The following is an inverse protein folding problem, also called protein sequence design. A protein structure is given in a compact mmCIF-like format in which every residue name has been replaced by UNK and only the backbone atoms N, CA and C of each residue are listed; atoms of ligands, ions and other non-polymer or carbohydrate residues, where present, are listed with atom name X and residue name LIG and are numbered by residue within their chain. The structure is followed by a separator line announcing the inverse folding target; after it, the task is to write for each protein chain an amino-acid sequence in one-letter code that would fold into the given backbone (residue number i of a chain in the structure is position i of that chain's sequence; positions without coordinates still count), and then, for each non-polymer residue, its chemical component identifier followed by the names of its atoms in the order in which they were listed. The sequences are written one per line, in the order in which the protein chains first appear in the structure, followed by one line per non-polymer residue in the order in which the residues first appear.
data_IF_147480804402
#
_entry.id   IF_147480804402
#
_cell.length_a   1.000
_cell.length_b   1.000
_cell.length_c   1.000
_cell.angle_alpha   90.00
_cell.angle_beta   90.00
_cell.angle_gamma   90.00
#
_symmetry.space_group_name_H-M   'P 1'
#
loop_
_entity.id
_entity.type
_entity.pdbx_description
1 polymer ?
#
# COMPACT_ATOMS: atom_id res chain seq x y z
N UNK A 1 5.30 -21.23 14.06
CA UNK A 1 4.48 -20.49 13.23
C UNK A 1 4.11 -21.32 11.79
N UNK A 2 4.97 -21.62 11.57
CA UNK A 2 4.75 -21.97 9.87
C UNK A 2 3.57 -23.19 9.80
N UNK A 3 3.60 -24.34 10.18
CA UNK A 3 2.85 -25.21 10.46
C UNK A 3 1.46 -25.04 10.98
N UNK A 4 1.37 -24.29 12.10
CA UNK A 4 -0.15 -23.64 12.59
C UNK A 4 -1.03 -22.96 11.53
N UNK A 5 -0.36 -22.28 11.16
CA UNK A 5 -0.68 -21.32 9.97
C UNK A 5 -1.58 -22.19 8.68
N UNK A 6 -0.39 -23.10 8.28
CA UNK A 6 -0.78 -24.27 7.58
C UNK A 6 -2.35 -24.58 7.60
N UNK A 7 -2.24 -24.87 9.01
CA UNK A 7 -3.19 -26.09 9.33
C UNK A 7 -4.62 -25.10 9.97
N UNK A 8 -5.00 -23.76 9.99
CA UNK A 8 -5.39 -22.99 9.86
C UNK A 8 -6.37 -22.44 8.94
N UNK A 9 -5.24 -22.01 8.36
CA UNK A 9 -5.87 -21.60 6.84
C UNK A 9 -6.46 -22.88 6.21
N UNK A 10 -5.70 -24.22 6.04
CA UNK A 10 -6.42 -25.19 5.30
C UNK A 10 -7.59 -25.70 6.25
N UNK A 11 -8.43 -25.16 7.10
CA UNK A 11 -9.46 -25.21 7.81
C UNK A 11 -10.37 -23.89 7.58
N UNK A 12 -9.80 -23.10 6.75
CA UNK A 12 -10.80 -21.74 6.23
C UNK A 12 -11.03 -20.91 7.65
N UNK A 13 -10.02 -21.63 8.78
CA UNK A 13 -10.30 -20.22 10.24
C UNK A 13 -9.71 -18.78 10.00
N UNK A 14 -10.12 -18.09 9.11
CA UNK A 14 -9.59 -16.58 8.76
C UNK A 14 -9.85 -16.01 9.84
N UNK A 15 -10.34 -15.92 10.97
CA UNK A 15 -10.64 -15.07 11.93
C UNK A 15 -8.90 -15.24 13.04
N UNK A 16 -8.73 -17.06 13.07
CA UNK A 16 -7.71 -17.24 14.08
C UNK A 16 -6.47 -17.18 12.80
N UNK A 17 -6.52 -17.00 11.53
CA UNK A 17 -5.59 -16.47 10.78
C UNK A 17 -4.89 -15.12 10.80
N UNK A 18 -6.40 -14.48 10.71
CA UNK A 18 -5.66 -13.09 11.17
C UNK A 18 -5.06 -12.45 12.80
N UNK A 19 -5.70 -13.50 13.51
CA UNK A 19 -4.83 -12.90 15.07
C UNK A 19 -3.88 -13.30 15.40
N UNK A 20 -3.55 -14.56 14.88
CA UNK A 20 -1.91 -15.06 14.49
C UNK A 20 -1.04 -14.21 13.89
N UNK A 21 -1.42 -13.71 12.33
CA UNK A 21 -0.56 -12.58 12.01
C UNK A 21 -0.57 -11.37 12.73
N UNK A 22 -1.27 -10.63 13.07
CA UNK A 22 -1.34 -9.82 13.70
C UNK A 22 -0.55 -9.86 15.12
N UNK A 23 -0.73 -11.04 15.93
CA UNK A 23 0.11 -11.08 17.34
C UNK A 23 1.43 -11.25 16.81
N UNK A 24 1.96 -11.99 15.51
CA UNK A 24 3.36 -12.00 15.09
C UNK A 24 3.79 -10.98 14.36
N UNK A 25 2.50 -9.90 13.49
CA UNK A 25 3.65 -8.76 13.15
C UNK A 25 3.44 -7.93 14.31
N UNK A 26 2.56 -7.63 15.40
CA UNK A 26 2.90 -6.95 16.43
C UNK A 26 4.29 -6.92 17.23
N UNK A 27 4.86 -8.59 17.03
CA UNK A 27 5.85 -8.68 17.73
C UNK A 27 6.97 -8.31 16.94
N UNK A 28 6.97 -8.96 16.06
CA UNK A 28 8.20 -8.90 15.00
C UNK A 28 8.56 -7.35 14.39
N UNK A 29 7.39 -6.70 13.76
CA UNK A 29 7.85 -5.39 12.87
C UNK A 29 8.95 -4.49 13.71
N UNK A 30 8.48 -4.04 14.79
CA UNK A 30 8.54 -3.28 16.04
C UNK A 30 10.67 -3.29 15.75
N UNK A 31 11.21 -4.72 16.07
CA UNK A 31 12.11 -5.17 16.29
C UNK A 31 13.15 -5.06 14.75
N UNK A 32 12.52 -5.37 13.48
CA UNK A 32 12.80 -5.71 12.45
C UNK A 32 12.95 -3.97 11.58
N UNK A 33 11.56 -3.67 12.10
CA UNK A 33 11.73 -2.37 11.24
C UNK A 33 12.02 -1.21 12.56
N UNK A 34 12.66 -1.18 13.21
CA UNK A 34 13.12 -0.04 13.92
C UNK A 34 14.07 1.13 13.66
N UNK A 35 13.65 2.27 13.82
CA UNK A 35 14.52 3.26 13.40
C UNK A 35 15.99 3.39 13.97
N UNK A 36 16.98 4.27 12.94
CA UNK A 36 18.01 4.17 13.80
C UNK A 36 17.97 5.17 14.45
N UNK A 37 18.45 5.04 15.72
CA UNK A 37 18.25 6.11 16.96
C UNK A 37 19.29 6.84 16.49
N UNK A 38 20.77 6.77 16.26
CA UNK A 38 21.43 7.86 16.62
C UNK A 38 22.13 8.30 14.95
N UNK A 39 21.97 7.18 13.85
CA UNK A 39 21.76 8.31 12.41
C UNK A 39 20.01 7.46 11.74
N UNK A 40 19.35 8.56 12.24
CA UNK A 40 18.11 8.71 11.40
C UNK A 40 18.15 8.35 9.91
N UNK A 41 19.10 8.95 9.12
CA UNK A 41 19.19 9.73 7.88
C UNK A 41 19.87 7.71 7.02
N UNK A 42 20.26 7.18 7.88
CA UNK A 42 21.02 5.48 7.73
C UNK A 42 19.91 4.68 8.00
N UNK A 43 18.67 4.38 7.19
CA UNK A 43 17.63 3.33 7.27
C UNK A 43 18.20 2.42 6.83
N UNK A 44 18.60 0.77 7.54
CA UNK A 44 19.36 0.02 6.95
C UNK A 44 18.04 -1.34 7.87
N UNK A 45 17.24 -1.60 6.38
CA UNK A 45 16.49 -2.74 6.93
C UNK A 45 17.13 -4.09 6.54
N UNK A 46 16.76 -5.22 7.81
CA UNK A 46 17.76 -6.22 7.21
C UNK A 46 16.60 -6.93 6.55
N UNK A 47 16.78 -6.77 5.33
CA UNK A 47 15.59 -7.53 4.15
C UNK A 47 15.91 -8.87 4.04
N UNK A 48 16.74 -9.78 4.41
CA UNK A 48 16.47 -11.24 4.88
C UNK A 48 15.77 -11.45 5.73
N UNK A 49 16.27 -10.78 7.08
CA UNK A 49 15.52 -11.04 7.89
C UNK A 49 13.99 -10.69 7.68
N UNK A 50 13.86 -9.74 7.00
CA UNK A 50 11.94 -9.35 6.79
C UNK A 50 11.53 -9.85 5.78
N UNK A 51 12.33 -11.04 4.92
CA UNK A 51 12.04 -12.02 4.03
C UNK A 51 11.22 -12.94 4.71
N UNK A 52 12.44 -13.70 5.72
CA UNK A 52 12.40 -14.83 6.40
C UNK A 52 11.28 -14.67 7.53
N UNK A 53 10.89 -13.77 8.04
CA UNK A 53 10.11 -13.49 9.20
C UNK A 53 8.92 -13.13 8.77
N UNK A 54 8.74 -12.09 8.14
CA UNK A 54 7.34 -11.38 7.89
C UNK A 54 6.58 -11.89 6.37
N UNK A 55 7.79 -12.00 5.21
CA UNK A 55 7.40 -12.18 4.50
C UNK A 55 6.97 -13.79 3.74
N UNK A 56 7.72 -14.47 4.74
CA UNK A 56 7.53 -16.11 4.37
C UNK A 56 6.15 -16.49 5.57
N UNK A 57 5.94 -15.86 5.72
CA UNK A 57 4.46 -17.05 6.84
C UNK A 57 3.79 -16.50 5.74
N UNK A 58 3.16 -15.73 5.23
CA UNK A 58 2.33 -15.06 4.03
C UNK A 58 2.59 -15.84 2.83
N UNK A 59 3.35 -15.95 1.98
CA UNK A 59 3.70 -16.75 1.30
C UNK A 59 3.75 -18.43 1.57
N UNK A 60 3.69 -18.95 2.53
CA UNK A 60 3.60 -19.90 2.89
C UNK A 60 1.75 -20.11 2.97
N UNK A 61 1.48 -19.49 3.62
CA UNK A 61 -0.25 -19.59 3.98
C UNK A 61 -1.22 -19.42 2.43
N UNK A 62 -0.66 -18.50 1.49
CA UNK A 62 -1.07 -18.83 0.32
C UNK A 62 -0.52 -20.21 -0.15
N UNK A 63 0.69 -20.62 -0.28
CA UNK A 63 1.10 -21.44 -0.66
C UNK A 63 0.55 -22.90 -0.38
N UNK A 64 0.62 -22.42 0.86
CA UNK A 64 -0.05 -23.95 1.81
C UNK A 64 1.59 -24.66 1.65
N UNK A 65 3.24 -24.23 1.20
CA UNK A 65 3.90 -24.62 1.31
C UNK A 65 4.21 -25.00 3.09
N UNK A 66 5.56 -26.06 3.44
CA UNK A 66 6.70 -26.06 4.41
C UNK A 66 7.80 -25.51 4.11
N UNK A 67 8.11 -25.25 2.85
CA UNK A 67 9.57 -25.19 2.58
C UNK A 67 8.93 -23.31 2.64
N UNK A 68 9.96 -22.55 3.13
CA UNK A 68 9.64 -20.90 3.98
C UNK A 68 9.99 -20.01 3.04
N UNK A 69 9.39 -20.36 1.32
CA UNK A 69 9.64 -19.59 0.24
C UNK A 69 9.10 -17.99 0.42
N UNK A 70 9.22 -16.98 0.04
CA UNK A 70 8.90 -15.74 -0.07
C UNK A 70 8.05 -15.05 -1.19
N UNK A 71 7.56 -15.89 -2.17
CA UNK A 71 6.75 -15.27 -3.53
C UNK A 71 5.69 -16.47 -3.54
N UNK A 72 4.82 -16.59 -4.62
CA UNK A 72 3.70 -17.29 -5.08
C UNK A 72 4.21 -18.10 -6.17
N UNK A 73 5.32 -18.42 -6.83
CA UNK A 73 6.40 -19.07 -7.21
C UNK A 73 5.85 -20.78 -7.19
N UNK A 74 6.04 -21.06 -5.94
CA UNK A 74 5.46 -22.68 -5.52
C UNK A 74 3.85 -22.86 -5.89
N UNK A 75 3.26 -21.84 -6.20
CA UNK A 75 2.08 -21.92 -6.38
C UNK A 75 1.96 -21.99 -7.67
N UNK A 76 2.78 -21.21 -8.25
CA UNK A 76 2.32 -21.16 -10.15
C UNK A 76 3.01 -22.46 -10.87
N UNK A 77 3.64 -23.51 -9.63
CA UNK A 77 4.32 -24.77 -10.28
C UNK A 77 3.23 -25.75 -10.01
N UNK A 78 2.84 -25.68 -8.24
CA UNK A 78 1.03 -26.68 -8.24
C UNK A 78 -0.24 -26.58 -8.66
N UNK A 79 -0.20 -25.39 -9.62
CA UNK A 79 -1.47 -24.76 -10.89
C UNK A 79 -0.96 -25.41 -12.27
N UNK A 80 0.43 -25.56 -12.71
CA UNK A 80 0.83 -25.87 -13.60
C UNK A 80 1.04 -24.87 -14.26
N UNK A 81 1.00 -23.55 -14.01
CA UNK A 81 1.22 -22.42 -14.69
C UNK A 81 3.07 -22.17 -15.05
N UNK A 82 3.26 -22.21 -16.37
CA UNK A 82 4.48 -21.84 -17.16
C UNK A 82 4.81 -20.36 -16.61
N UNK A 83 5.49 -19.77 -15.84
CA UNK A 83 5.79 -18.27 -15.79
C UNK A 83 6.89 -18.24 -17.11
N UNK A 84 7.06 -19.10 -18.15
CA UNK A 84 8.21 -18.47 -19.17
C UNK A 84 6.94 -18.29 -20.36
N UNK A 85 5.59 -18.03 -19.94
CA UNK A 85 4.95 -18.39 -21.25
C UNK A 85 3.53 -17.79 -20.60
N UNK A 86 3.37 -17.08 -19.16
CA UNK A 86 2.52 -16.39 -19.20
C UNK A 86 2.07 -15.00 -20.44
N UNK A 87 1.70 -15.49 -21.63
CA UNK A 87 0.71 -14.72 -22.87
C UNK A 87 -0.12 -14.39 -22.32
N UNK A 88 -0.95 -14.14 -21.26
CA UNK A 88 -1.83 -14.53 -20.67
C UNK A 88 -2.69 -12.78 -20.14
N UNK A 89 -1.81 -12.37 -19.88
CA UNK A 89 -1.71 -11.03 -19.70
C UNK A 89 -2.24 -9.97 -20.97
N UNK A 90 -3.09 -9.40 -21.15
CA UNK A 90 -3.42 -8.82 -22.16
C UNK A 90 -2.79 -7.43 -22.28
N UNK A 91 -2.13 -6.96 -21.11
CA UNK A 91 -1.75 -5.38 -20.86
C UNK A 91 -0.48 -6.04 -19.95
N UNK A 92 0.82 -5.52 -20.09
CA UNK A 92 1.96 -5.25 -19.61
C UNK A 92 2.50 -4.69 -18.01
N UNK A 93 1.98 -3.48 -18.61
CA UNK A 93 2.29 -2.98 -16.94
C UNK A 93 3.06 -2.79 -15.65
N UNK A 94 4.65 -3.07 -16.45
CA UNK A 94 5.89 -3.35 -15.75
C UNK A 94 6.15 -1.92 -15.47
N UNK A 95 6.43 -1.43 -14.23
CA UNK A 95 6.55 -0.34 -13.42
C UNK A 95 8.17 -0.29 -13.62
N UNK A 96 8.34 1.00 -14.00
CA UNK A 96 10.25 1.06 -14.52
C UNK A 96 11.10 1.55 -13.27
N UNK A 97 12.17 1.26 -13.18
CA UNK A 97 12.58 1.66 -12.57
C UNK A 97 13.91 3.18 -13.21
N UNK A 98 14.53 3.52 -11.73
CA UNK A 98 15.25 4.91 -12.07
C UNK A 98 15.88 4.73 -13.12
N UNK A 99 16.50 5.79 -14.28
CA UNK A 99 17.16 5.33 -15.55
C UNK A 99 16.85 4.42 -16.35
N UNK A 100 15.47 3.67 -16.26
CA UNK A 100 15.19 2.14 -17.25
C UNK A 100 14.72 2.86 -18.74
N UNK A 101 15.38 2.95 -19.56
CA UNK A 101 14.94 3.57 -21.32
C UNK A 101 13.65 3.09 -21.12
N UNK A 102 12.53 4.03 -21.74
CA UNK A 102 11.48 3.78 -22.16
C UNK A 102 11.37 4.62 -23.26
N UNK A 103 10.30 3.54 -24.09
CA UNK A 103 9.90 4.07 -25.68
C UNK A 103 8.53 4.76 -26.19
N UNK A 104 8.52 5.51 -26.24
CA UNK A 104 7.60 6.35 -27.03
C UNK A 104 6.96 6.50 -28.31
N UNK A 105 5.86 5.50 -29.19
CA UNK A 105 6.10 5.79 -30.87
C UNK A 105 5.22 7.23 -30.47
N UNK A 106 6.06 7.96 -31.74
CA UNK A 106 5.02 9.10 -32.34
C UNK A 106 3.99 9.21 -33.30
N UNK A 107 4.32 8.43 -33.74
CA UNK A 107 3.01 7.87 -34.61
C UNK A 107 1.52 7.23 -34.13
N UNK A 108 1.83 6.47 -33.03
CA UNK A 108 1.24 5.35 -32.73
C UNK A 108 0.13 6.14 -31.14
N UNK A 109 0.93 6.37 -30.47
CA UNK A 109 0.79 6.84 -28.80
C UNK A 109 -0.43 7.96 -29.22
N UNK A 110 -1.19 7.57 -28.10
CA UNK A 110 -2.62 8.44 -27.89
C UNK A 110 -1.87 9.69 -27.29
N UNK A 111 -0.92 9.91 -26.65
CA UNK A 111 -0.20 11.38 -26.42
C UNK A 111 1.22 11.49 -25.67
N UNK A 112 1.66 11.94 -24.83
CA UNK A 112 3.13 12.23 -24.92
C UNK A 112 3.63 11.12 -23.81
N UNK A 113 2.38 10.51 -22.92
CA UNK A 113 2.48 10.01 -21.72
C UNK A 113 2.67 8.74 -22.20
N UNK A 114 2.57 8.23 -23.11
CA UNK A 114 2.83 6.82 -23.53
C UNK A 114 3.98 5.82 -23.97
N UNK A 115 3.70 5.16 -23.15
CA UNK A 115 5.38 4.40 -23.33
C UNK A 115 5.82 2.66 -23.14
N UNK A 116 6.44 2.31 -23.82
CA UNK A 116 6.56 0.65 -23.66
C UNK A 116 7.95 0.51 -22.68
N UNK A 117 7.88 -0.65 -22.45
CA UNK A 117 9.38 -1.13 -21.94
C UNK A 117 10.15 -1.44 -22.97
N UNK A 118 11.40 -2.19 -22.96
CA UNK A 118 11.98 -2.26 -23.92
C UNK A 118 11.79 -3.82 -24.42
N UNK A 119 11.76 -4.53 -23.75
CA UNK A 119 10.79 -5.80 -23.84
C UNK A 119 9.43 -5.80 -24.86
N UNK A 120 8.39 -5.07 -24.54
CA UNK A 120 7.73 -4.95 -25.03
C UNK A 120 7.95 -4.14 -26.74
N UNK A 121 8.65 -2.74 -26.76
CA UNK A 121 8.81 -2.69 -27.66
C UNK A 121 9.32 -3.21 -28.67
N UNK A 122 10.63 -4.08 -28.94
CA UNK A 122 11.33 -4.79 -29.13
C UNK A 122 10.06 -5.69 -29.95
N UNK A 123 9.05 -6.24 -29.54
CA UNK A 123 8.66 -7.17 -29.90
C UNK A 123 7.27 -5.96 -30.53
N UNK A 124 7.16 -4.97 -30.50
CA UNK A 124 5.41 -4.57 -31.12
C UNK A 124 5.67 -3.90 -32.72
N UNK A 125 5.31 -3.63 -33.11
CA UNK A 125 5.20 -2.90 -34.44
C UNK A 125 5.91 -1.36 -34.38
N UNK A 126 5.63 -0.64 -33.22
CA UNK A 126 6.49 0.27 -32.66
C UNK A 126 7.93 0.77 -33.26
N UNK A 127 8.42 -0.33 -33.26
CA UNK A 127 10.15 -0.84 -33.70
C UNK A 127 10.30 -0.02 -35.04
N UNK A 128 9.40 -0.53 -35.58
CA UNK A 128 9.45 0.33 -37.04
C UNK A 128 8.70 1.34 -37.63
N UNK A 129 8.30 2.37 -36.25
CA UNK A 129 8.02 3.53 -36.46
C UNK A 129 8.64 4.65 -35.82
N UNK A 130 8.30 6.05 -36.17
CA UNK A 130 9.46 6.77 -35.64
C UNK A 130 9.04 6.80 -33.94
N UNK A 131 9.90 6.66 -33.40
CA UNK A 131 10.24 6.65 -31.55
C UNK A 131 11.02 7.50 -31.22
N UNK A 132 10.58 8.10 -29.58
CA UNK A 132 11.45 8.59 -29.12
C UNK A 132 12.00 7.43 -27.71
N UNK A 133 13.05 7.67 -27.35
CA UNK A 133 13.66 7.14 -26.10
C UNK A 133 13.67 8.31 -24.36
N UNK A 134 13.48 7.88 -23.95
CA UNK A 134 13.69 8.46 -22.68
C UNK A 134 14.08 7.66 -21.47
N UNK A 135 14.77 8.32 -20.68
CA UNK A 135 14.99 7.54 -19.25
C UNK A 135 14.08 8.08 -18.34
N UNK A 136 13.49 6.74 -17.92
CA UNK A 136 12.48 7.18 -16.76
C UNK A 136 12.76 7.87 -15.51
N UNK A 137 12.43 8.27 -15.03
CA UNK A 137 12.82 8.90 -13.37
C UNK A 137 12.30 7.84 -12.38
N UNK A 138 11.81 6.59 -12.62
CA UNK A 138 11.46 5.52 -11.82
C UNK A 138 9.92 5.82 -11.44
N UNK A 139 9.85 6.43 -12.42
CA UNK A 139 7.73 6.30 -12.11
C UNK A 139 7.42 5.84 -13.36
N UNK A 140 6.35 5.60 -13.90
CA UNK A 140 5.74 5.35 -14.73
C UNK A 140 5.41 3.54 -15.08
N UNK A 141 5.05 3.51 -15.64
CA UNK A 141 4.89 1.93 -16.42
C UNK A 141 4.97 1.55 -18.24
N UNK A 142 4.55 0.70 -18.35
CA UNK A 142 4.61 -0.10 -19.57
C UNK A 142 3.24 -0.07 -20.21
N UNK A 143 2.74 0.57 -21.02
CA UNK A 143 1.11 0.57 -21.67
C UNK A 143 1.32 -0.44 -22.81
N UNK A 144 1.62 -1.20 -22.98
CA UNK A 144 1.44 -2.25 -24.45
C UNK A 144 0.58 -3.09 -23.52
N UNK A 145 -0.40 -3.08 -24.17
CA UNK A 145 -1.56 -3.76 -23.95
C UNK A 145 -3.05 -2.68 -23.91
N UNK A 146 -2.34 -1.92 -23.43
CA UNK A 146 -3.80 -0.84 -23.29
C UNK A 146 -4.05 0.06 -24.63
N UNK A 147 -5.51 -0.13 -24.42
CA UNK A 147 -6.13 0.03 -25.94
C UNK A 147 -6.47 2.30 -25.81
N UNK A 148 -6.17 2.74 -24.97
CA UNK A 148 -6.30 3.90 -24.73
C UNK A 148 -4.92 4.57 -25.32
N UNK A 149 -3.74 3.73 -25.16
CA UNK A 149 -3.05 4.36 -24.64
C UNK A 149 -1.82 4.47 -26.62
N UNK A 150 -2.84 3.73 -27.24
CA UNK A 150 -2.19 3.36 -28.33
C UNK A 150 -3.51 3.10 -29.62
N UNK A 151 -3.48 4.51 -30.50
CA UNK A 151 -4.20 4.57 -31.51
C UNK A 151 -4.42 3.23 -32.42
N UNK A 152 -3.11 3.17 -32.90
CA UNK A 152 -2.50 1.25 -33.47
C UNK A 152 -1.56 0.42 -33.03
N UNK A 153 -1.82 -0.86 -33.12
CA UNK A 153 -0.86 -1.59 -32.48
C UNK A 153 -0.73 -1.42 -31.00
N UNK A 154 -1.73 -1.95 -30.34
CA UNK A 154 -1.36 -1.54 -29.14
C UNK A 154 -1.36 -3.15 -27.74
N UNK A 155 -1.45 -4.30 -28.48
CA UNK A 155 -0.21 -5.03 -28.23
C UNK A 155 1.14 -5.13 -28.68
N UNK A 156 1.99 -6.12 -27.74
CA UNK A 156 3.20 -6.17 -28.65
C UNK A 156 2.69 -7.83 -29.09
N UNK A 157 3.98 -8.88 -29.81
CA UNK A 157 3.52 -9.79 -29.83
C UNK A 157 3.78 -10.99 -28.71
N UNK A 158 3.91 -10.26 -27.44
CA UNK A 158 4.00 -11.08 -26.35
C UNK A 158 2.83 -11.00 -25.08
N UNK A 159 2.11 -10.15 -25.68
CA UNK A 159 1.03 -9.49 -25.02
C UNK A 159 -0.18 -9.65 -26.07
N UNK A 160 -0.57 -9.83 -27.58
CA UNK A 160 -1.08 -10.34 -28.64
C UNK A 160 -1.97 -11.44 -28.37
N UNK A 161 -3.34 -11.81 -27.69
CA UNK A 161 -4.34 -12.46 -27.86
C UNK A 161 -4.41 -12.96 -29.08
N UNK A 162 -4.97 -11.83 -29.90
CA UNK A 162 -5.78 -12.20 -31.35
C UNK A 162 -4.76 -13.18 -32.25
N UNK A 163 -3.54 -13.29 -32.27
CA UNK A 163 -2.76 -13.82 -33.50
C UNK A 163 -2.49 -15.80 -32.65
N UNK A 164 -2.98 -15.96 -31.57
CA UNK A 164 -2.42 -17.19 -30.84
C UNK A 164 -3.91 -18.15 -30.81
N UNK A 165 -4.96 -17.12 -31.01
CA UNK A 165 -6.40 -17.78 -30.84
C UNK A 165 -7.44 -17.92 -32.27
N UNK A 166 -7.26 -19.10 -32.86
CA UNK A 166 -7.60 -19.21 -34.48
C UNK A 166 -8.98 -20.22 -33.92
N UNK A 167 -9.11 -20.34 -32.84
CA UNK A 167 -10.70 -21.12 -32.74
C UNK A 167 -11.66 -20.09 -31.30
N UNK A 168 -12.42 -20.11 -31.38
CA UNK A 168 -13.72 -19.62 -30.68
C UNK A 168 -13.96 -20.63 -29.42
N UNK A 169 -13.47 -21.90 -29.77
CA UNK A 169 -13.89 -23.35 -29.01
C UNK A 169 -12.27 -23.19 -27.98
N UNK A 170 -11.34 -22.72 -28.09
CA UNK A 170 -10.23 -22.98 -27.04
C UNK A 170 -10.59 -21.53 -25.77
N UNK A 171 -11.57 -20.64 -26.45
CA UNK A 171 -11.76 -19.41 -25.17
C UNK A 171 -11.91 -19.82 -23.80
N UNK A 172 -12.74 -21.06 -23.82
CA UNK A 172 -13.44 -21.76 -22.76
C UNK A 172 -11.91 -22.72 -22.36
N UNK A 173 -11.20 -23.14 -22.91
CA UNK A 173 -10.24 -24.41 -22.73
C UNK A 173 -8.72 -23.83 -22.39
N UNK A 174 -8.56 -22.13 -22.28
CA UNK A 174 -7.39 -21.14 -21.73
C UNK A 174 -7.74 -20.34 -20.80
N UNK A 175 -9.27 -20.46 -20.33
CA UNK A 175 -9.71 -20.15 -19.03
C UNK A 175 -9.19 -21.56 -18.21
N UNK A 176 -8.06 -21.66 -17.93
CA UNK A 176 -7.28 -22.46 -16.82
C UNK A 176 -7.59 -21.82 -15.41
N UNK A 177 -9.21 -22.44 -15.18
CA UNK A 177 -9.89 -21.75 -14.22
C UNK A 177 -8.94 -22.25 -12.95
N UNK A 178 -8.04 -21.37 -12.16
CA UNK A 178 -7.97 -22.08 -10.68
C UNK A 178 -8.68 -23.25 -9.67
N UNK A 179 -8.31 -24.20 -9.25
CA UNK A 179 -9.20 -25.02 -8.18
C UNK A 179 -9.85 -24.11 -7.18
N UNK A 180 -10.91 -24.08 -7.19
CA UNK A 180 -12.34 -23.42 -6.01
C UNK A 180 -11.55 -23.21 -5.10
N UNK A 181 -10.95 -24.37 -4.50
CA UNK A 181 -10.14 -23.95 -2.89
C UNK A 181 -9.26 -23.17 -3.18
N UNK A 182 -8.33 -23.65 -4.03
CA UNK A 182 -7.51 -22.34 -4.56
C UNK A 182 -7.47 -21.19 -4.27
N UNK A 183 -8.63 -20.84 -5.18
CA UNK A 183 -9.29 -19.49 -5.67
C UNK A 183 -9.85 -18.90 -4.22
N UNK A 184 -10.47 -19.78 -3.50
CA UNK A 184 -11.68 -19.15 -2.59
C UNK A 184 -10.00 -18.77 -1.58
N UNK A 185 -9.13 -19.58 -1.03
CA UNK A 185 -7.64 -19.01 -0.27
C UNK A 185 -7.11 -18.11 -0.54
N UNK A 186 -6.94 -18.03 -2.12
CA UNK A 186 -6.13 -16.47 -2.57
C UNK A 186 -7.34 -15.52 -1.78
N UNK A 187 -8.43 -15.43 -2.49
CA UNK A 187 -9.23 -14.40 -2.00
C UNK A 187 -9.52 -13.93 -0.47
N UNK A 188 -9.69 -14.80 0.41
CA UNK A 188 -9.60 -14.77 1.65
C UNK A 188 -8.53 -14.34 2.35
N UNK A 189 -6.94 -14.51 1.78
CA UNK A 189 -5.77 -14.34 2.07
C UNK A 189 -5.73 -12.72 1.59
N UNK A 190 -5.87 -12.42 0.78
CA UNK A 190 -6.01 -11.15 -0.11
C UNK A 190 -7.10 -10.37 0.74
N UNK A 191 -7.75 -10.73 0.73
CA UNK A 191 -8.73 -9.82 1.80
C UNK A 191 -7.96 -9.45 3.39
N UNK A 192 -7.45 -10.54 4.08
CA UNK A 192 -6.86 -10.52 5.28
C UNK A 192 -5.66 -9.27 5.02
N UNK A 193 -4.89 -9.23 4.05
CA UNK A 193 -3.78 -8.55 4.07
C UNK A 193 -4.04 -7.07 3.21
N UNK A 194 -5.17 -7.13 2.84
CA UNK A 194 -5.60 -5.51 2.47
C UNK A 194 -6.47 -4.90 3.34
N UNK A 195 -7.19 -5.87 4.27
CA UNK A 195 -7.71 -5.51 5.22
C UNK A 195 -7.08 -4.99 6.40
N UNK A 196 -5.69 -5.39 6.87
CA UNK A 196 -4.67 -5.01 7.59
C UNK A 196 -3.56 -3.59 7.35
N UNK A 197 -3.80 -3.89 5.60
CA UNK A 197 -2.53 -3.06 5.42
C UNK A 197 -3.82 -1.64 5.09
N UNK A 198 -4.98 -1.14 4.97
CA UNK A 198 -5.55 -0.34 4.71
C UNK A 198 -5.83 0.18 6.08
N UNK A 199 -6.13 -0.96 7.11
CA UNK A 199 -6.12 -0.39 8.61
C UNK A 199 -5.25 0.33 9.48
N UNK A 200 -3.90 -0.36 8.65
CA UNK A 200 -3.00 0.41 9.59
C UNK A 200 -2.26 1.89 8.32
N UNK A 201 -2.52 1.44 7.55
CA UNK A 201 -2.16 2.81 6.43
C UNK A 201 -2.78 3.78 6.87
N UNK A 202 -4.18 3.99 6.82
CA UNK A 202 -5.17 4.49 6.96
C UNK A 202 -5.72 4.69 8.50
N UNK A 203 -4.54 4.77 9.77
CA UNK A 203 -5.11 4.85 11.06
C UNK A 203 -5.10 6.17 11.25
N UNK A 204 -5.97 6.21 12.01
CA UNK A 204 -6.31 7.57 12.61
C UNK A 204 -6.43 7.79 14.33
N UNK A 205 -5.55 8.93 14.62
CA UNK A 205 -4.92 9.20 15.27
C UNK A 205 -5.65 9.29 16.95
N UNK A 206 -7.34 9.52 16.75
CA UNK A 206 -8.36 9.59 17.58
C UNK A 206 -8.49 8.10 18.02
N UNK A 207 -8.12 7.08 17.25
CA UNK A 207 -8.70 5.58 17.48
C UNK A 207 -7.72 4.83 18.78
N UNK A 208 -6.72 5.63 18.92
CA UNK A 208 -5.55 4.89 20.36
C UNK A 208 -4.74 4.24 19.30
N UNK A 209 -4.24 3.47 20.72
CA UNK A 209 -3.09 2.22 19.38
C UNK A 209 -3.95 1.15 18.96
N UNK A 210 -3.40 -0.01 17.86
CA UNK A 210 -4.30 -0.54 17.54
C UNK A 210 -4.44 -1.73 19.09
N UNK A 211 -5.69 -2.48 19.12
CA UNK A 211 -5.71 -3.47 20.28
C UNK A 211 -5.04 -4.87 20.20
N UNK A 212 -4.29 -5.35 19.24
CA UNK A 212 -3.45 -6.19 19.07
C UNK A 212 -1.99 -5.70 19.37
N UNK A 213 -1.67 -4.91 19.88
CA UNK A 213 -0.18 -4.08 19.98
C UNK A 213 0.00 -5.19 20.93
N UNK A 214 1.21 -5.52 21.16
CA UNK A 214 2.23 -6.32 22.44
C UNK A 214 2.83 -5.41 22.99
N UNK A 215 3.12 -5.64 24.41
CA UNK A 215 3.64 -4.48 25.20
C UNK A 215 4.87 -3.81 24.54
N UNK A 216 5.08 -2.74 24.95
CA UNK A 216 6.25 -2.18 24.62
C UNK A 216 7.62 -2.81 25.27
N UNK A 217 8.41 -3.10 23.99
CA UNK A 217 9.98 -3.54 24.32
C UNK A 217 10.90 -2.53 24.89
N UNK A 218 11.48 -2.08 26.10
CA UNK A 218 11.82 -1.23 26.48
C UNK A 218 13.32 -0.96 26.53
N UNK A 219 14.29 -2.11 25.44
CA UNK A 219 15.01 -1.94 24.67
C UNK A 219 14.79 -1.16 23.50
N UNK A 220 13.80 -0.96 23.13
CA UNK A 220 13.34 -0.33 21.89
C UNK A 220 12.79 1.32 22.36
N UNK A 221 13.16 1.89 21.15
CA UNK A 221 12.76 3.25 21.57
C UNK A 221 11.11 3.26 21.21
N UNK A 222 10.33 4.01 22.24
CA UNK A 222 8.82 3.65 22.26
C UNK A 222 8.13 5.08 21.49
N UNK A 223 8.79 6.31 20.71
CA UNK A 223 8.13 7.22 20.10
C UNK A 223 9.15 7.70 19.11
N UNK A 224 8.89 8.50 18.47
CA UNK A 224 9.13 8.79 16.73
C UNK A 224 8.42 10.14 16.53
N UNK A 225 9.53 10.86 16.07
CA UNK A 225 9.49 12.64 15.32
C UNK A 225 9.46 12.08 14.18
N UNK A 226 8.10 11.99 13.38
CA UNK A 226 8.06 11.45 12.11
C UNK A 226 7.94 12.84 11.15
N UNK A 227 8.52 12.86 10.55
CA UNK A 227 8.22 14.45 8.91
C UNK A 227 7.76 13.96 8.24
N UNK A 228 6.57 14.51 7.55
CA UNK A 228 5.69 14.30 6.09
C UNK A 228 5.91 15.49 5.12
N UNK A 229 5.92 14.29 4.49
CA UNK A 229 5.89 15.79 2.83
C UNK A 229 4.45 15.89 2.54
N UNK A 230 5.00 17.36 2.07
CA UNK A 230 2.94 18.31 2.35
C UNK A 230 3.84 19.00 0.61
N UNK A 231 4.19 18.26 -0.37
CA UNK A 231 4.41 19.08 -1.97
C UNK A 231 4.65 20.37 -1.71
N UNK A 232 4.55 21.13 -0.73
CA UNK A 232 4.58 22.90 -0.19
C UNK A 232 5.75 23.10 -0.13
N UNK A 233 6.76 22.75 1.24
CA UNK A 233 7.83 23.26 1.24
C UNK A 233 9.34 23.19 0.56
N UNK A 234 10.51 23.90 0.26
CA UNK A 234 11.18 23.57 -0.67
C UNK A 234 12.38 22.65 0.36
N UNK A 235 12.84 22.04 -0.52
CA UNK A 235 14.33 21.16 0.03
C UNK A 235 15.32 22.47 0.73
N UNK A 236 15.53 23.00 0.75
CA UNK A 236 16.41 23.98 1.41
C UNK A 236 15.55 24.36 2.87
N UNK A 237 14.26 24.80 2.85
CA UNK A 237 13.64 25.12 3.99
C UNK A 237 13.40 23.67 4.69
N UNK A 238 13.47 22.25 4.51
CA UNK A 238 13.51 20.73 5.57
C UNK A 238 15.04 20.97 5.60
N UNK A 239 15.99 21.60 4.97
CA UNK A 239 17.49 20.70 5.05
C UNK A 239 18.03 21.83 6.55
N UNK A 240 17.44 23.32 6.21
CA UNK A 240 17.65 24.23 7.50
C UNK A 240 17.07 24.10 8.41
N UNK A 241 15.78 23.20 8.52
CA UNK A 241 14.84 22.90 9.76
C UNK A 241 15.80 21.72 10.60
N UNK A 242 15.76 20.11 9.39
CA UNK A 242 16.44 19.59 10.17
C UNK A 242 18.29 19.75 10.80
N UNK A 243 19.36 20.32 9.82
CA UNK A 243 20.40 20.53 10.78
C UNK A 243 20.26 21.27 11.99
N UNK A 244 19.27 22.18 12.27
CA UNK A 244 19.14 22.70 13.79
C UNK A 244 18.31 21.63 14.74
N UNK A 245 17.06 21.43 13.91
CA UNK A 245 16.98 20.11 15.15
C UNK A 245 16.57 18.67 15.32
N UNK A 246 17.86 18.50 14.85
CA UNK A 246 18.28 16.83 15.55
C UNK A 246 20.24 17.26 14.87
N UNK A 247 20.62 18.11 14.62
CA UNK A 247 22.09 18.50 14.91
C UNK A 247 22.61 17.62 14.09
N UNK A 248 21.81 17.63 12.50
CA UNK A 248 22.80 16.56 11.42
C UNK A 248 23.48 18.06 11.09
N UNK A 249 24.43 17.19 9.79
CA UNK A 249 24.93 17.86 8.90
C UNK A 249 23.86 18.25 7.56
N UNK A 250 24.65 19.26 6.44
CA UNK A 250 23.97 19.54 5.25
C UNK A 250 23.61 18.21 4.76
N UNK A 251 24.46 17.23 4.83
CA UNK A 251 24.43 16.28 3.39
C UNK A 251 23.79 15.14 4.30
N UNK A 252 23.34 15.29 5.95
CA UNK A 252 22.57 14.36 5.92
C UNK A 252 21.15 14.75 6.24
N UNK A 253 21.02 15.72 6.61
CA UNK A 253 19.28 16.66 6.38
C UNK A 253 18.86 16.56 4.84
N UNK A 254 19.42 16.62 3.76
CA UNK A 254 19.86 16.51 2.72
C UNK A 254 18.97 14.59 2.38
N UNK A 255 19.35 14.00 3.11
CA UNK A 255 19.31 12.25 2.81
C UNK A 255 17.44 12.53 3.20
N UNK A 256 17.63 12.54 4.17
CA UNK A 256 16.16 12.90 4.41
C UNK A 256 15.56 13.35 4.50
N UNK A 257 15.79 14.95 3.78
CA UNK A 257 14.45 15.60 2.78
C UNK A 257 14.48 14.78 1.54
N UNK A 258 15.19 14.01 0.69
CA UNK A 258 15.03 13.28 -0.21
C UNK A 258 14.16 12.08 -0.06
N UNK A 259 14.22 11.56 1.48
CA UNK A 259 13.64 9.93 1.74
C UNK A 259 12.52 10.27 2.06
N UNK A 260 12.00 11.58 2.45
CA UNK A 260 10.77 12.01 2.94
C UNK A 260 9.59 12.89 1.36
N UNK A 261 10.63 13.21 0.72
CA UNK A 261 10.15 13.68 -0.80
C UNK A 261 9.62 11.90 -1.44
N UNK A 262 10.26 11.43 -1.33
CA UNK A 262 10.08 9.97 -2.04
C UNK A 262 9.37 8.85 -1.62
N UNK A 263 9.02 8.94 -0.08
CA UNK A 263 8.62 7.93 0.72
C UNK A 263 7.20 8.56 1.27
N UNK A 264 7.01 9.87 1.23
CA UNK A 264 5.92 10.47 1.57
C UNK A 264 6.02 10.55 3.15
N UNK A 265 7.17 10.22 4.03
CA UNK A 265 7.15 10.53 5.16
C UNK A 265 8.63 9.67 5.59
N UNK A 266 9.41 10.55 6.74
CA UNK A 266 10.16 9.66 7.42
C UNK A 266 10.83 9.67 9.00
N UNK A 267 11.54 9.07 9.68
CA UNK A 267 11.19 9.34 10.71
C UNK A 267 13.13 10.28 11.15
N UNK A 268 12.48 11.09 11.84
CA UNK A 268 13.45 12.80 12.20
C UNK A 268 14.69 11.85 13.45
N UNK A 269 13.70 11.46 14.01
CA UNK A 269 14.25 11.50 15.85
C UNK A 269 13.86 10.05 16.31
N UNK A 270 14.44 9.33 16.92
CA UNK A 270 13.30 8.48 17.97
C UNK A 270 13.76 8.09 19.64
N UNK A 271 13.05 7.61 20.70
CA UNK A 271 13.39 7.49 21.85
C UNK A 271 12.41 7.74 22.62
N UNK A 272 12.48 8.55 23.61
CA UNK A 272 11.22 9.15 24.58
C UNK A 272 10.27 10.22 24.30
N UNK A 273 9.45 10.61 24.69
CA UNK A 273 8.22 11.22 24.27
C UNK A 273 8.88 13.02 24.58
N UNK A 274 9.43 13.29 25.22
CA UNK A 274 10.01 14.74 25.57
C UNK A 274 10.64 14.78 24.44
N UNK A 275 12.00 13.98 24.33
CA UNK A 275 12.50 13.92 23.56
C UNK A 275 12.40 14.32 21.47
N UNK A 276 11.49 13.25 21.30
CA UNK A 276 10.53 13.64 20.29
C UNK A 276 10.23 14.82 20.31
N UNK A 277 9.19 15.27 20.91
CA UNK A 277 8.41 16.18 20.86
C UNK A 277 9.25 17.77 21.01
N UNK A 278 10.47 17.97 21.38
CA UNK A 278 11.89 18.63 21.28
C UNK A 278 11.69 19.01 19.64
N UNK A 279 11.93 17.75 19.13
CA UNK A 279 12.90 17.76 17.65
C UNK A 279 10.96 18.48 16.84
N UNK A 280 10.38 17.84 16.74
CA UNK A 280 8.64 18.46 16.78
C UNK A 280 8.77 19.61 16.23
N UNK A 281 8.34 20.51 17.71
CA UNK A 281 8.38 21.68 18.07
C UNK A 281 9.10 23.16 17.50
N UNK A 282 10.59 22.17 17.61
CA UNK A 282 11.79 22.96 16.90
C UNK A 282 11.78 22.60 14.90
N UNK A 283 11.47 21.85 14.47
CA UNK A 283 11.14 21.75 12.98
C UNK A 283 9.86 22.77 12.81
N UNK A 284 9.10 22.70 13.62
CA UNK A 284 7.69 23.26 12.52
C UNK A 284 7.79 24.91 13.20
N UNK A 285 8.69 25.06 14.70
CA UNK A 285 8.96 26.57 14.95
C UNK A 285 9.44 27.68 13.82
N UNK A 286 10.73 26.39 13.22
CA UNK A 286 11.74 27.33 12.22
C UNK A 286 10.74 27.16 10.82
N UNK A 287 9.80 26.06 10.05
CA UNK A 287 9.01 26.44 9.18
C UNK A 287 7.80 27.16 8.92
N UNK A 288 7.48 27.57 10.78
CA UNK A 288 6.14 28.55 10.60
C UNK A 288 6.14 29.92 9.81
N UNK A 289 7.25 30.48 8.97
CA UNK A 289 7.12 31.65 8.55
C UNK A 289 7.74 31.22 6.84
N UNK A 290 7.60 30.15 6.82
CA UNK A 290 7.96 29.61 5.09
C UNK A 290 6.69 29.87 4.22
N UNK A 291 6.70 30.38 3.53
CA UNK A 291 5.34 31.03 2.75
C UNK A 291 5.52 30.28 1.60
N UNK A 292 5.19 29.35 0.89
CA UNK A 292 5.55 29.22 -0.94
C UNK A 292 4.19 30.02 -1.52
N UNK A 293 4.82 31.00 -2.46
CA UNK A 293 3.87 31.51 -2.66
C UNK A 293 3.40 31.06 -4.23
N UNK A 294 3.42 29.48 -4.38
CA UNK A 294 3.11 28.96 -5.71
C UNK A 294 1.60 28.01 -4.75
N UNK A 295 1.80 28.16 -3.79
CA UNK A 295 0.56 26.73 -2.95
C UNK A 295 -0.43 27.19 -2.28
N UNK A 296 -0.53 28.84 -1.96
CA UNK A 296 -1.02 29.25 -1.13
C UNK A 296 -1.66 28.71 0.66
N UNK A 297 -0.88 27.05 0.36
CA UNK A 297 -0.71 26.91 1.98
C UNK A 297 0.52 27.37 2.50
N UNK A 298 -0.09 28.20 3.87
CA UNK A 298 0.80 28.71 5.02
C UNK A 298 0.60 28.22 5.85
N UNK A 299 1.80 27.38 7.00
CA UNK A 299 1.84 27.46 8.15
C UNK A 299 3.08 26.15 7.68
N UNK A 300 4.19 25.66 9.22
CA UNK A 300 4.69 24.73 10.04
C UNK A 300 4.90 23.21 8.51
N UNK A 301 5.86 22.87 8.43
CA UNK A 301 5.91 21.15 7.86
C UNK A 301 5.01 20.56 8.83
N UNK A 302 4.24 19.98 8.50
CA UNK A 302 3.77 18.64 8.80
C UNK A 302 4.48 17.72 10.14
N UNK A 303 4.41 17.90 11.33
CA UNK A 303 5.48 16.38 12.06
C UNK A 303 4.59 16.34 13.12
N UNK A 304 4.49 14.85 13.55
CA UNK A 304 3.66 14.10 15.05
C UNK A 304 5.25 13.59 15.31
N UNK A 305 4.37 13.62 16.59
CA UNK A 305 5.14 12.40 17.41
C UNK A 305 4.45 11.19 17.42
N UNK A 306 4.93 9.60 17.21
CA UNK A 306 3.85 8.53 17.15
C UNK A 306 4.55 7.61 17.70
N UNK A 307 3.88 6.41 18.14
CA UNK A 307 4.30 5.19 18.93
C UNK A 307 5.17 4.20 18.08
N UNK A 308 6.15 4.38 18.16
CA UNK A 308 7.25 2.85 17.11
C UNK A 308 6.53 2.07 16.72
N UNK A 309 5.99 1.21 17.48
CA UNK A 309 5.13 0.01 16.91
C UNK A 309 4.12 0.48 16.15
N UNK A 310 3.28 1.36 15.89
CA UNK A 310 2.47 1.83 14.62
C UNK A 310 3.06 2.10 13.91
N UNK A 311 4.37 3.10 13.85
CA UNK A 311 4.80 3.20 12.62
C UNK A 311 5.81 1.83 11.96
N UNK A 312 6.53 0.86 12.67
CA UNK A 312 6.72 -0.31 12.32
C UNK A 312 5.65 -0.87 11.25
N UNK A 313 4.17 -1.12 12.34
CA UNK A 313 3.45 -1.95 11.58
C UNK A 313 3.02 -0.81 10.54
N UNK A 314 2.76 0.12 10.08
CA UNK A 314 2.63 1.20 9.19
C UNK A 314 3.33 0.67 7.56
N UNK A 315 4.88 0.81 8.15
CA UNK A 315 5.88 0.50 7.20
C UNK A 315 5.73 -0.93 6.65
N UNK A 316 5.28 -2.01 7.37
CA UNK A 316 5.28 -3.43 7.37
C UNK A 316 4.31 -3.88 6.32
N UNK A 317 2.61 -2.65 5.79
CA UNK A 317 1.21 -2.58 5.57
C UNK A 317 2.16 -2.05 4.50
N UNK A 318 2.72 -1.07 4.18
CA UNK A 318 3.57 -0.50 2.81
C UNK A 318 4.16 -1.65 1.73
N UNK A 319 5.12 -1.90 2.48
CA UNK A 319 6.09 -3.52 1.91
C UNK A 319 5.22 -4.73 1.50
N UNK A 320 3.68 -4.80 2.39
CA UNK A 320 3.11 -5.71 2.27
C UNK A 320 2.46 -5.70 0.87
N UNK A 321 1.81 -4.73 0.76
CA UNK A 321 0.88 -3.80 -0.28
C UNK A 321 1.63 -4.12 -1.90
N UNK A 322 3.27 -3.72 -1.74
CA UNK A 322 4.67 -3.85 -2.64
C UNK A 322 4.19 -5.29 -2.96
N UNK A 323 4.52 -6.01 -1.96
CA UNK A 323 4.79 -7.45 -2.09
C UNK A 323 3.48 -8.30 -2.83
N UNK A 324 2.30 -7.81 -2.23
CA UNK A 324 1.34 -8.50 -2.95
C UNK A 324 1.39 -7.63 -4.72
N UNK A 325 1.67 -6.40 -4.86
CA UNK A 325 1.36 -6.22 -6.53
C UNK A 325 2.69 -6.84 -6.84
N UNK A 326 4.07 -7.15 -6.43
CA UNK A 326 5.30 -8.02 -7.01
C UNK A 326 4.53 -9.50 -7.83
N UNK A 327 3.85 -9.84 -7.08
CA UNK A 327 3.12 -11.29 -7.18
C UNK A 327 2.30 -11.67 -8.49
N UNK A 328 1.81 -10.42 -8.83
CA UNK A 328 0.84 -10.72 -10.23
C UNK A 328 1.97 -10.85 -10.82
N UNK A 329 3.68 -10.62 -10.75
CA UNK A 329 4.44 -11.64 -12.45
C UNK A 329 4.52 -12.83 -11.75
N UNK A 330 4.88 -13.38 -10.67
CA UNK A 330 4.56 -14.79 -9.82
C UNK A 330 3.84 -15.33 -9.88
N UNK A 331 2.54 -14.76 -9.43
CA UNK A 331 1.28 -15.73 -10.48
C UNK A 331 0.21 -14.74 -10.53
N UNK A 332 0.19 -14.77 -11.67
CA UNK A 332 -0.42 -13.79 -12.97
C UNK A 332 -2.05 -13.96 -12.30
N UNK A 333 -2.76 -15.07 -11.82
CA UNK A 333 -4.14 -15.05 -11.71
C UNK A 333 -4.83 -14.54 -10.08
N UNK A 334 -3.24 -14.38 -9.68
CA UNK A 334 -3.84 -13.42 -8.25
C UNK A 334 -4.32 -12.22 -8.66
N UNK A 335 -3.90 -11.61 -9.48
CA UNK A 335 -4.23 -10.05 -10.38
C UNK A 335 -5.45 -9.79 -10.05
N UNK A 336 -6.58 -10.69 -10.86
CA UNK A 336 -8.01 -10.12 -10.90
C UNK A 336 -8.54 -10.79 -9.49
N UNK A 337 -8.22 -11.52 -8.64
CA UNK A 337 -8.54 -11.54 -7.06
C UNK A 337 -8.28 -10.71 -6.45
N UNK A 338 -7.20 -9.99 -6.49
CA UNK A 338 -7.07 -8.51 -5.95
C UNK A 338 -7.87 -7.49 -6.51
N UNK A 339 -8.20 -7.51 -7.54
CA UNK A 339 -8.72 -6.03 -8.35
C UNK A 339 -10.42 -6.76 -7.46
N UNK A 340 -10.95 -8.09 -7.77
CA UNK A 340 -12.26 -8.73 -7.33
C UNK A 340 -12.51 -8.04 -5.25
N UNK A 341 -11.50 -8.05 -4.83
CA UNK A 341 -11.30 -8.30 -3.75
C UNK A 341 -11.33 -6.07 -3.05
N UNK A 342 -10.42 -5.71 -3.51
CA UNK A 342 -10.46 -4.37 -3.97
C UNK A 342 -11.87 -3.99 -4.05
N UNK A 343 -12.64 -4.24 -4.64
CA UNK A 343 -14.29 -3.75 -5.89
C UNK A 343 -15.44 -4.07 -4.82
N UNK A 344 -14.85 -5.32 -4.11
CA UNK A 344 -16.35 -5.79 -3.53
C UNK A 344 -16.26 -5.98 -2.45
N UNK A 345 -15.09 -5.97 -1.76
CA UNK A 345 -14.81 -6.40 0.06
C UNK A 345 -15.16 -5.01 0.49
N UNK A 346 -15.97 -4.94 1.37
CA UNK A 346 -15.20 -4.31 2.83
C UNK A 346 -14.09 -4.19 3.60
N UNK A 347 -13.59 -3.47 3.56
CA UNK A 347 -11.61 -3.98 3.63
C UNK A 347 -12.00 -2.62 5.15
N UNK A 348 -12.90 -1.97 5.70
CA UNK A 348 -13.10 -1.41 6.82
C UNK A 348 -13.90 -1.98 7.77
N UNK A 349 -13.83 -2.28 9.27
CA UNK A 349 -14.89 -2.95 10.20
C UNK A 349 -16.10 -1.74 10.42
N UNK A 350 -17.16 -2.24 9.89
CA UNK A 350 -18.26 -1.53 10.23
C UNK A 350 -18.10 -0.94 11.73
N UNK A 351 -17.87 0.36 11.81
CA UNK A 351 -18.01 1.20 13.19
C UNK A 351 -19.51 1.55 14.07
N UNK A 352 -20.59 0.47 13.39
CA UNK A 352 -21.95 0.28 13.43
C UNK A 352 -21.54 -0.57 14.81
N UNK A 353 -20.97 -1.76 14.46
CA UNK A 353 -21.17 -2.77 15.60
C UNK A 353 -20.93 -2.58 17.27
N UNK A 354 -20.02 -1.48 17.26
CA UNK A 354 -19.24 -1.27 18.66
C UNK A 354 -20.49 -0.31 19.43
N UNK A 355 -21.58 0.22 19.11
CA UNK A 355 -22.70 0.57 19.51
C UNK A 355 -23.86 -0.19 20.16
N UNK A 356 -23.96 -1.82 20.47
CA UNK A 356 -24.77 -2.40 20.51
C UNK A 356 -24.69 -2.87 21.99
N UNK A 357 -23.39 -3.39 22.61
CA UNK A 357 -23.43 -3.69 23.63
C UNK A 357 -22.53 -2.88 25.09
N UNK A 358 -22.97 -1.31 25.18
CA UNK A 358 -22.43 -0.19 26.18
C UNK A 358 -24.21 -0.18 26.21
N UNK A 359 -24.94 -1.34 26.57
CA UNK A 359 -26.21 -1.11 27.99
C UNK A 359 -26.53 -2.15 28.34
N UNK A 360 -25.80 -2.52 29.78
CA UNK A 360 -26.43 -3.15 31.09
C UNK A 360 -25.09 -3.22 32.09
N UNK A 361 -25.00 -2.25 32.79
CA UNK A 361 -25.14 -2.55 34.20
C UNK A 361 -25.56 -0.80 34.94
N UNK A 362 -26.15 -1.30 36.07
CA UNK A 362 -26.99 -0.27 36.48
C UNK A 362 -25.95 0.59 37.77
N UNK A 363 -26.28 1.75 38.12
CA UNK A 363 -25.70 2.52 39.18
C UNK A 363 -26.93 3.37 40.03
N UNK A 364 -27.50 3.19 40.78
CA UNK A 364 -28.48 4.19 41.48
C UNK A 364 -27.20 5.13 42.11
N UNK A 365 -28.03 6.69 41.81
CA UNK A 365 -28.37 7.44 42.83
C UNK A 365 -29.03 8.87 42.58
N UNK A 366 -30.29 8.95 43.50
CA UNK A 366 -30.73 10.00 43.66
C UNK A 366 -30.09 11.15 43.54
N UNK A 367 -30.91 12.47 42.93
CA UNK A 367 -31.50 13.74 43.33
C UNK A 367 -31.92 14.47 42.64
N UNK A 368 -32.75 15.23 42.72
CA UNK A 368 -33.41 16.08 41.94
C UNK A 368 -32.87 17.17 41.61
N UNK A 369 -33.22 17.92 40.39
CA UNK A 369 -34.65 18.86 40.04
C UNK A 369 -34.66 19.18 38.52
N UNK A 370 -36.19 19.71 38.64
CA UNK A 370 -36.84 20.18 37.24
C UNK A 370 -36.52 21.10 36.41
N UNK A 371 -37.48 20.91 35.03
CA UNK A 371 -37.70 21.74 33.89
C UNK A 371 -36.87 21.87 32.80
N UNK A 372 -36.94 21.87 31.64
CA UNK A 372 -37.98 22.29 30.91
C UNK A 372 -38.41 21.89 29.89
N UNK A 373 -39.45 21.54 29.18
CA UNK A 373 -39.97 21.27 28.06
C UNK A 373 -39.56 21.57 26.63
N UNK A 374 -38.81 20.98 25.26
CA UNK A 374 -39.40 21.18 23.86
C UNK A 374 -39.77 19.35 23.45
N UNK A 375 -40.87 19.34 23.10
CA UNK A 375 -40.60 18.09 22.11
C UNK A 375 -41.00 19.05 20.92
N UNK A 376 -40.21 18.68 19.82
CA UNK A 376 -41.33 18.87 18.26
C UNK A 376 -40.82 17.04 17.51
N UNK A 377 -41.82 16.91 16.95
CA UNK A 377 -42.25 15.30 16.46
C UNK A 377 -41.26 15.53 14.94
N UNK A 378 -41.04 14.20 14.84
CA UNK A 378 -40.96 13.01 13.68
C UNK A 378 -40.88 13.54 12.16
N UNK A 379 -40.45 13.50 11.24
CA UNK A 379 -40.40 12.80 9.95
C UNK A 379 -40.09 12.02 9.72
N UNK A 380 -40.18 10.80 9.41
CA UNK A 380 -39.75 9.24 9.30
C UNK A 380 -39.70 8.94 7.77
N UNK A 381 -38.27 9.25 7.08
CA UNK A 381 -38.35 9.24 5.76
C UNK A 381 -36.59 7.92 5.65
N UNK A 382 -37.37 6.40 5.42
CA UNK A 382 -36.92 5.83 5.06
C UNK A 382 -35.69 5.53 3.77
N UNK A 383 -34.53 6.40 4.36
CA UNK A 383 -33.04 6.60 3.12
C UNK A 383 -32.92 5.27 3.06
N UNK A 384 -32.96 4.30 1.99
CA UNK A 384 -32.09 3.03 1.72
C UNK A 384 -30.82 3.42 2.18
N UNK A 385 -29.56 3.06 2.46
CA UNK A 385 -28.42 3.09 3.00
C UNK A 385 -27.30 2.50 2.10
N UNK A 386 -27.71 2.62 0.64
CA UNK A 386 -26.62 2.96 -0.04
C UNK A 386 -25.12 3.39 0.38
N UNK A 387 -24.62 3.31 1.44
CA UNK A 387 -23.40 3.82 1.52
C UNK A 387 -22.64 3.95 0.54
N UNK A 388 -22.33 4.99 -0.60
CA UNK A 388 -21.08 4.33 -1.67
C UNK A 388 -19.68 4.20 -1.35
N UNK A 389 -19.19 3.03 -1.49
CA UNK A 389 -17.98 2.82 -1.71
C UNK A 389 -17.38 3.88 -1.38
N UNK A 390 -16.49 3.97 -0.33
CA UNK A 390 -15.40 5.48 0.86
C UNK A 390 -14.52 5.13 -0.18
N UNK A 391 -14.45 6.56 -1.41
CA UNK A 391 -13.43 7.01 -2.31
C UNK A 391 -12.30 7.67 -1.22
N UNK A 392 -12.43 7.59 -0.04
CA UNK A 392 -11.45 8.02 0.66
C UNK A 392 -10.54 7.82 1.19
N UNK A 393 -10.75 5.92 1.22
CA UNK A 393 -9.11 5.11 0.95
C UNK A 393 -8.61 4.26 0.34
N UNK A 394 -9.22 4.77 -1.32
CA UNK A 394 -8.93 4.53 -2.40
C UNK A 394 -8.03 6.10 -2.38
N UNK A 395 -8.48 7.39 -2.03
CA UNK A 395 -7.49 8.72 -1.90
C UNK A 395 -6.63 8.62 -0.95
N UNK A 396 -6.72 8.44 0.10
CA UNK A 396 -5.41 8.02 1.01
C UNK A 396 -4.27 7.06 0.70
N UNK A 397 -4.82 5.84 -0.06
CA UNK A 397 -3.92 4.77 -0.75
C UNK A 397 -3.13 5.56 -2.17
N UNK A 398 -3.80 6.75 -2.50
CA UNK A 398 -3.03 7.26 -3.80
C UNK A 398 -2.75 8.64 -3.02
N UNK A 399 -2.64 9.03 -1.76
CA UNK A 399 -1.98 10.23 -0.96
C UNK A 399 -0.60 9.54 -0.87
N UNK A 400 -0.71 8.16 -0.13
CA UNK A 400 0.42 8.30 0.65
C UNK A 400 1.63 7.64 -0.44
N UNK A 401 1.33 7.06 -1.48
CA UNK A 401 2.38 6.97 -2.07
C UNK A 401 1.59 7.25 -4.22
N UNK A 402 2.25 8.10 -4.58
CA UNK A 402 1.51 8.48 -5.75
C UNK A 402 2.07 7.25 -6.96
N UNK A 403 3.28 6.89 -6.95
CA UNK A 403 4.09 5.95 -7.91
C UNK A 403 3.38 4.83 -7.48
N UNK A 404 2.96 4.43 -6.76
CA UNK A 404 2.84 2.47 -6.45
C UNK A 404 1.60 2.14 -6.73
N UNK A 405 0.25 3.44 -6.98
CA UNK A 405 -1.09 3.47 -6.75
C UNK A 405 -1.19 4.23 -8.30
N UNK A 406 -0.87 5.20 -8.99
CA UNK A 406 -0.93 5.87 -10.23
C UNK A 406 -0.93 4.55 -11.46
N UNK A 407 -0.12 3.32 -11.37
CA UNK A 407 0.39 2.45 -12.22
C UNK A 407 -0.67 1.20 -11.95
N UNK A 408 -1.57 1.29 -11.38
CA UNK A 408 -2.51 0.52 -10.83
C UNK A 408 -4.36 0.91 -11.31
N UNK A 409 -4.48 2.10 -10.80
CA UNK A 409 -5.93 2.77 -11.39
C UNK A 409 -6.03 3.53 -12.51
N UNK A 410 -4.76 4.04 -13.27
CA UNK A 410 -4.95 4.22 -14.78
C UNK A 410 -5.00 3.33 -15.62
N UNK A 411 -4.93 1.56 -14.82
CA UNK A 411 -5.27 0.85 -16.31
C UNK A 411 -6.97 -0.20 -16.01
N UNK A 412 -7.75 0.74 -15.05
CA UNK A 412 -8.79 -0.23 -14.97
C UNK A 412 -9.62 0.34 -14.10
N UNK A 413 -9.47 1.90 -14.49
CA UNK A 413 -11.11 2.95 -13.58
C UNK A 413 -10.97 4.07 -14.57
N UNK A 414 -11.27 4.10 -15.66
CA UNK A 414 -12.12 5.30 -16.41
C UNK A 414 -13.83 4.74 -16.94
N UNK A 415 -14.16 3.53 -16.40
CA UNK A 415 -15.54 3.20 -16.30
C UNK A 415 -16.34 3.97 -15.70
N UNK A 416 -16.32 4.61 -14.41
CA UNK A 416 -17.10 4.83 -13.41
C UNK A 416 -16.31 6.32 -12.49
N UNK A 417 -16.43 7.39 -12.70
CA UNK A 417 -16.31 8.64 -11.88
C UNK A 417 -16.77 10.34 -13.12
#
# INVERSE_FOLDING_TARGET
MLENIISVVRRSNWDEASRMFHEHWSRECPRLLQPNVTAPWDIIDNESAISSCLISPIATAYCLCEKGETDLSPLAASCGIQLNQCHSATVCGRVFRNCEPTYSCKQCASDDTCVMCRQCFQHSQHRFHKYSMASSSGSGYCDCGDLEAWKTYPSCELHDIQQNISSEEEKKKTESSLPQDVEERLRSMTRLLLRFSTSMVCWEDRKGLPNFLCEPDPSLPPYQTILFNDETHTYDSVIRALNLAINCSEQQAMLLATAVDREGRTSVRAGNAEFCTKAKDEIQRRTMRDTNRRTEKSGPLEVRVMDSRLVALQNFAIRLMAWLISQTQKFPPIAPIIGEVLLHDRLYPDTSAEKSDASSSQYESADSEASYITAMEVDNESTENNAPCDDTVLLHLMKWDRTLWKGYFSCHFEARF
#
